data_IF_411749173442
#
_entry.id   IF_411749173442
#
_cell.length_a   1.000
_cell.length_b   1.000
_cell.length_c   1.000
_cell.angle_alpha   90.00
_cell.angle_beta   90.00
_cell.angle_gamma   90.00
#
_symmetry.space_group_name_H-M   'P 1'
#
loop_
_entity.id
_entity.type
_entity.pdbx_description
1 polymer ?
#
# COMPACT_ATOMS: atom_id res chain seq x y z
N UNK A 1 -7.03 2.35 7.31
CA UNK A 1 -7.31 0.36 6.98
C UNK A 1 -7.99 0.38 5.85
N UNK A 2 -8.02 -0.81 4.91
CA UNK A 2 -8.91 -1.24 3.63
C UNK A 2 -10.26 -1.11 4.45
N UNK A 3 -10.37 -1.18 5.66
CA UNK A 3 -11.83 -1.81 5.95
C UNK A 3 -12.55 -0.33 6.09
N UNK A 4 -12.28 1.15 6.01
CA UNK A 4 -12.53 1.98 6.23
C UNK A 4 -13.78 2.35 4.67
N UNK A 5 -15.10 2.98 4.85
CA UNK A 5 -15.82 2.74 3.98
C UNK A 5 -15.41 4.21 2.51
N UNK A 6 -14.11 5.27 3.13
CA UNK A 6 -13.92 5.90 2.14
C UNK A 6 -12.25 5.66 1.92
N UNK A 7 -12.29 4.46 1.94
CA UNK A 7 -10.63 3.90 1.56
C UNK A 7 -10.88 3.78 -0.30
N UNK A 8 -9.89 3.69 -0.90
CA UNK A 8 -9.32 3.56 -1.95
C UNK A 8 -7.98 2.85 -2.48
N UNK A 9 -8.32 1.83 -3.32
CA UNK A 9 -6.86 1.30 -3.96
C UNK A 9 -6.42 2.68 -4.94
N UNK A 10 -5.68 2.35 -5.06
CA UNK A 10 -4.54 2.98 -6.00
C UNK A 10 -5.46 3.22 -7.88
N UNK A 11 -5.71 1.89 -8.04
CA UNK A 11 -7.19 1.70 -9.19
C UNK A 11 -8.17 2.45 -9.50
N UNK A 12 -8.79 2.80 -7.48
CA UNK A 12 -10.44 3.40 -7.81
C UNK A 12 -9.43 4.62 -7.68
N UNK A 13 -8.26 5.26 -7.13
CA UNK A 13 -7.90 6.57 -7.07
C UNK A 13 -7.91 7.26 -8.08
N UNK A 14 -7.22 6.35 -9.07
CA UNK A 14 -7.00 6.92 -10.20
C UNK A 14 -7.90 7.38 -11.25
N UNK A 15 -9.16 6.64 -10.86
CA UNK A 15 -10.02 7.46 -11.76
C UNK A 15 -10.96 8.36 -11.05
N UNK A 16 -10.73 8.88 -9.94
CA UNK A 16 -10.86 9.92 -9.25
C UNK A 16 -10.22 11.09 -9.54
N UNK A 17 -8.84 10.71 -10.14
CA UNK A 17 -7.84 11.91 -9.93
C UNK A 17 -8.01 13.52 -10.56
N UNK A 18 -8.90 12.57 -11.99
CA UNK A 18 -9.11 14.16 -12.88
C UNK A 18 -9.75 15.32 -12.27
N UNK A 19 -10.30 15.05 -11.22
CA UNK A 19 -11.74 15.68 -10.44
C UNK A 19 -11.26 16.07 -9.43
N UNK A 20 -9.95 15.53 -8.93
CA UNK A 20 -9.32 16.31 -7.40
C UNK A 20 -8.76 17.40 -7.53
N UNK A 21 -9.22 18.66 -6.91
CA UNK A 21 -8.50 19.88 -6.97
C UNK A 21 -7.67 20.18 -5.65
N UNK A 22 -7.28 19.56 -4.61
CA UNK A 22 -6.74 19.45 -3.43
C UNK A 22 -6.20 17.90 -3.01
N UNK A 23 -5.09 18.02 -2.79
CA UNK A 23 -4.56 16.67 -2.50
C UNK A 23 -3.77 16.89 -1.55
N UNK A 24 -3.58 16.58 -0.15
CA UNK A 24 -2.93 16.06 0.95
C UNK A 24 -2.01 14.92 1.18
N UNK A 25 -1.11 14.84 0.86
CA UNK A 25 -0.32 14.12 0.82
C UNK A 25 0.41 13.48 1.97
N UNK A 26 0.72 12.83 3.08
CA UNK A 26 1.11 12.53 4.35
C UNK A 26 2.26 11.68 3.80
N UNK A 27 3.62 11.19 4.13
CA UNK A 27 4.34 10.82 4.15
C UNK A 27 4.35 9.88 2.89
N UNK A 28 3.90 10.33 2.06
CA UNK A 28 4.15 9.84 0.73
C UNK A 28 5.27 10.21 -0.16
N UNK A 29 5.77 10.16 -1.15
CA UNK A 29 6.48 10.53 -2.31
C UNK A 29 5.44 11.55 -3.45
N UNK A 30 4.09 10.58 -2.97
CA UNK A 30 3.43 10.79 -4.74
C UNK A 30 4.02 11.27 -6.06
N UNK A 31 5.17 10.27 -6.51
CA UNK A 31 5.26 10.44 -7.36
C UNK A 31 4.77 9.41 -8.58
N UNK A 32 3.88 8.53 -8.49
CA UNK A 32 2.87 7.97 -9.27
C UNK A 32 1.93 8.59 -10.09
N UNK A 33 1.11 9.34 -8.88
CA UNK A 33 0.64 10.60 -9.10
C UNK A 33 0.73 11.24 -9.68
N UNK A 34 1.71 12.21 -9.60
CA UNK A 34 2.11 13.68 -10.22
C UNK A 34 2.94 13.44 -11.40
N UNK A 35 3.11 12.09 -12.15
CA UNK A 35 4.29 11.30 -12.88
C UNK A 35 3.33 11.03 -13.89
N UNK A 36 2.34 9.81 -13.67
CA UNK A 36 1.78 8.80 -14.46
C UNK A 36 0.38 9.42 -14.44
N UNK A 37 -0.68 9.80 -13.62
CA UNK A 37 -1.20 10.14 -13.76
C UNK A 37 -1.80 11.48 -14.30
N UNK A 38 -1.09 12.02 -14.00
CA UNK A 38 -0.93 14.03 -14.69
C UNK A 38 -1.38 14.75 -13.25
N UNK A 39 -0.56 16.09 -14.17
CA UNK A 39 -0.47 16.97 -12.98
C UNK A 39 -0.62 18.06 -13.77
N UNK A 40 -1.71 19.10 -13.52
CA UNK A 40 -2.10 20.52 -14.10
C UNK A 40 -1.78 21.42 -13.06
N UNK A 41 -1.80 22.51 -13.63
CA UNK A 41 -1.87 23.86 -12.54
C UNK A 41 -2.79 24.06 -11.72
N UNK A 42 -4.03 23.80 -11.47
CA UNK A 42 -5.12 23.98 -10.88
C UNK A 42 -5.18 22.63 -9.89
N UNK A 43 -4.12 21.43 -9.70
CA UNK A 43 -3.75 21.20 -8.60
C UNK A 43 -3.35 21.47 -7.32
N UNK A 44 -3.97 21.60 -6.41
CA UNK A 44 -3.55 22.16 -5.53
C UNK A 44 -2.37 21.06 -4.25
N UNK A 45 -1.35 20.79 -4.33
CA UNK A 45 -0.96 19.73 -3.21
C UNK A 45 -0.33 20.43 -2.12
N UNK A 46 -0.82 19.84 -1.11
CA UNK A 46 -0.45 19.81 0.49
C UNK A 46 0.25 18.76 0.90
N UNK A 47 1.46 19.03 1.02
CA UNK A 47 2.47 18.44 1.20
C UNK A 47 3.04 17.75 3.20
N UNK A 48 2.86 16.89 3.67
CA UNK A 48 3.28 16.69 5.42
C UNK A 48 4.58 15.38 4.72
N UNK A 49 5.49 15.92 5.31
CA UNK A 49 6.86 15.14 5.02
C UNK A 49 7.93 15.64 5.97
N UNK A 50 8.80 14.04 6.76
CA UNK A 50 9.61 15.14 7.57
C UNK A 50 11.01 14.70 6.68
N UNK A 51 10.96 14.48 5.74
CA UNK A 51 12.16 15.20 4.66
C UNK A 51 12.27 16.04 4.19
N UNK A 52 12.27 17.01 4.39
CA UNK A 52 12.44 18.34 3.41
C UNK A 52 12.79 18.32 1.97
N UNK A 53 13.63 17.50 1.42
CA UNK A 53 14.41 16.79 0.69
C UNK A 53 13.14 16.24 -0.85
N UNK A 54 12.10 15.67 0.12
CA UNK A 54 10.95 15.14 -0.54
C UNK A 54 10.55 16.11 -0.91
N UNK A 55 9.90 17.57 -0.79
CA UNK A 55 8.89 18.36 -0.95
C UNK A 55 8.67 19.03 -2.77
N UNK A 56 10.39 19.00 -2.97
CA UNK A 56 10.55 19.72 -4.41
C UNK A 56 10.88 18.59 -5.68
N UNK A 57 10.90 17.14 -4.74
CA UNK A 57 11.45 16.45 -5.66
C UNK A 57 10.89 15.77 -7.45
N UNK A 58 9.18 16.28 -6.90
CA UNK A 58 8.48 15.99 -8.18
C UNK A 58 8.36 17.45 -9.00
N UNK A 59 7.22 17.71 -8.21
CA UNK A 59 6.26 19.59 -8.20
C UNK A 59 6.42 19.54 -6.51
N UNK A 60 6.92 21.08 -7.09
CA UNK A 60 6.72 22.21 -5.54
C UNK A 60 5.43 22.15 -4.94
N UNK A 61 5.52 22.16 -3.53
CA UNK A 61 4.04 21.81 -3.23
C UNK A 61 3.48 23.04 -2.79
N UNK A 62 1.96 23.45 -3.34
CA UNK A 62 1.57 24.88 -2.92
C UNK A 62 1.73 25.09 -1.06
N UNK A 63 1.65 24.14 -0.50
CA UNK A 63 1.96 23.94 0.75
C UNK A 63 3.12 23.11 1.30
N UNK A 64 3.52 22.75 1.69
CA UNK A 64 4.36 22.39 2.91
C UNK A 64 4.94 21.90 3.84
N UNK A 65 4.89 21.54 4.75
CA UNK A 65 5.19 21.10 6.13
C UNK A 65 5.72 19.91 6.49
N UNK A 66 6.86 20.53 6.80
CA UNK A 66 8.65 19.37 7.23
C UNK A 66 8.36 18.81 8.77
N UNK A 67 7.40 17.98 8.85
CA UNK A 67 6.72 17.74 10.30
C UNK A 67 6.72 16.07 10.41
N UNK A 68 6.81 15.41 11.16
CA UNK A 68 6.33 14.03 11.52
C UNK A 68 4.61 13.97 11.36
N UNK A 69 4.14 13.12 10.02
CA UNK A 69 2.76 12.77 10.08
C UNK A 69 2.12 13.05 11.26
N UNK A 70 1.89 12.46 12.21
CA UNK A 70 1.57 12.02 13.43
C UNK A 70 1.36 13.48 14.49
N UNK A 71 2.48 14.37 14.25
CA UNK A 71 2.40 15.92 15.09
C UNK A 71 1.43 16.47 13.86
N UNK A 72 1.71 16.18 12.99
CA UNK A 72 0.83 17.74 11.66
C UNK A 72 -0.36 17.37 11.67
N UNK A 73 -1.19 15.97 12.00
CA UNK A 73 -2.07 15.16 11.34
C UNK A 73 -2.93 15.62 12.73
N UNK A 74 -2.40 15.65 14.29
CA UNK A 74 -3.15 15.85 15.00
C UNK A 74 -3.66 17.60 15.83
N UNK A 75 -3.00 18.35 14.48
CA UNK A 75 -3.31 20.12 14.84
C UNK A 75 -4.06 19.96 13.69
N UNK A 76 -3.68 19.35 12.59
CA UNK A 76 -4.20 19.57 11.58
C UNK A 76 -5.92 19.45 11.32
N UNK A 77 -6.35 18.09 12.19
CA UNK A 77 -7.37 17.50 12.32
C UNK A 77 -8.44 18.58 13.01
N UNK A 78 -8.31 19.13 14.30
CA UNK A 78 -8.77 19.94 14.65
C UNK A 78 -8.99 21.51 14.10
N UNK A 79 -8.18 21.86 13.64
CA UNK A 79 -8.34 23.14 12.68
C UNK A 79 -9.28 23.22 12.07
N UNK A 80 -9.02 21.72 10.94
CA UNK A 80 -10.00 21.69 9.72
C UNK A 80 -11.55 22.09 10.26
N UNK A 81 -11.89 21.10 11.82
CA UNK A 81 -12.89 20.72 12.39
C UNK A 81 -13.84 22.03 12.67
N UNK A 82 -12.77 23.57 13.21
CA UNK A 82 -13.14 24.61 13.32
C UNK A 82 -13.53 25.26 12.09
N UNK A 83 -12.85 25.22 11.10
CA UNK A 83 -12.97 25.77 9.76
C UNK A 83 -13.96 25.48 9.02
N UNK A 84 -14.36 24.36 8.28
CA UNK A 84 -15.25 23.73 7.99
C UNK A 84 -16.43 22.88 8.40
N UNK A 85 -17.46 23.71 7.44
CA UNK A 85 -18.75 22.50 8.60
C UNK A 85 -18.57 21.13 7.16
N UNK A 86 -18.90 20.07 8.33
CA UNK A 86 -19.45 18.71 7.89
C UNK A 86 -20.10 18.21 6.00
N UNK A 87 -19.18 17.79 5.43
CA UNK A 87 -19.71 17.83 4.41
C UNK A 87 -20.55 16.14 4.34
N UNK A 88 -21.58 16.26 3.00
CA UNK A 88 -21.98 14.58 2.99
C UNK A 88 -21.21 13.77 2.71
N UNK A 89 -21.14 12.38 3.35
CA UNK A 89 -20.51 11.46 3.14
C UNK A 89 -20.76 10.71 1.83
N UNK A 90 -19.19 10.69 1.08
CA UNK A 90 -19.06 10.45 -0.34
C UNK A 90 -19.35 8.72 -0.26
N UNK A 91 -19.39 8.11 0.84
CA UNK A 91 -19.23 6.31 0.83
C UNK A 91 -20.26 5.42 -0.65
N UNK A 92 -21.36 6.27 -1.01
CA UNK A 92 -22.22 5.58 -1.90
C UNK A 92 -21.13 5.80 -3.03
N UNK A 93 -20.85 6.71 -3.32
CA UNK A 93 -20.01 7.17 -4.97
C UNK A 93 -18.93 6.54 -4.93
N UNK A 94 -17.99 6.09 -3.64
CA UNK A 94 -16.46 5.61 -3.52
C UNK A 94 -17.01 4.02 -3.61
N UNK A 95 -18.18 3.19 -3.00
CA UNK A 95 -18.40 2.38 -3.06
C UNK A 95 -18.69 1.52 -4.25
N UNK A 96 -19.47 2.55 -4.91
CA UNK A 96 -19.96 2.40 -6.67
C UNK A 96 -18.88 2.67 -7.57
N UNK A 97 -18.13 3.60 -7.07
CA UNK A 97 -16.27 2.92 -7.81
C UNK A 97 -15.71 2.05 -7.77
N UNK A 98 -15.35 1.42 -6.60
CA UNK A 98 -15.02 0.16 -6.44
C UNK A 98 -15.48 -0.71 -6.68
N UNK A 99 -16.80 -1.01 -7.33
CA UNK A 99 -18.00 -2.36 -7.83
C UNK A 99 -17.16 -1.91 -9.00
N UNK A 100 -17.26 -0.70 -10.27
CA UNK A 100 -16.91 -0.45 -10.82
C UNK A 100 -15.31 -1.19 -11.41
N UNK A 101 -14.89 -0.53 -10.79
CA UNK A 101 -12.97 -0.92 -10.41
C UNK A 101 -13.07 -2.67 -10.64
N UNK A 102 -13.94 -3.05 -9.84
CA UNK A 102 -13.70 -4.56 -9.66
C UNK A 102 -14.09 -5.22 -10.66
N UNK A 103 -15.16 -4.74 -11.53
CA UNK A 103 -15.34 -5.03 -12.29
C UNK A 103 -14.52 -4.87 -14.02
N UNK A 104 -13.99 -3.66 -13.71
CA UNK A 104 -12.71 -3.93 -15.09
C UNK A 104 -11.81 -4.40 -14.82
N UNK A 105 -11.00 -4.86 -13.48
CA UNK A 105 -10.32 -5.73 -13.18
C UNK A 105 -10.25 -7.55 -12.92
N UNK A 106 -12.01 -7.72 -13.77
CA UNK A 106 -12.03 -9.17 -13.73
C UNK A 106 -11.56 -10.01 -15.08
N UNK A 107 -10.50 -9.24 -15.68
CA UNK A 107 -9.50 -10.04 -16.52
C UNK A 107 -8.35 -10.32 -16.24
N UNK A 108 -8.03 -9.72 -14.30
CA UNK A 108 -6.75 -10.33 -13.90
C UNK A 108 -7.19 -11.99 -12.97
N UNK A 109 -8.65 -12.30 -13.40
CA UNK A 109 -8.35 -13.88 -12.61
C UNK A 109 -7.47 -14.86 -13.72
N UNK A 110 -7.15 -15.92 -13.08
CA UNK A 110 -7.41 -16.15 -11.69
C UNK A 110 -6.64 -15.40 -10.53
N UNK A 111 -5.71 -14.22 -11.10
CA UNK A 111 -4.86 -14.04 -10.04
C UNK A 111 -5.63 -13.26 -8.70
N UNK A 112 -6.81 -12.65 -8.89
CA UNK A 112 -7.36 -11.82 -7.98
C UNK A 112 -8.56 -12.91 -7.20
N UNK A 113 -8.68 -14.16 -7.65
CA UNK A 113 -8.95 -15.53 -6.78
C UNK A 113 -7.91 -15.97 -5.99
N UNK A 114 -7.08 -15.89 -6.30
CA UNK A 114 -5.63 -16.07 -5.45
C UNK A 114 -4.77 -15.54 -4.30
N UNK A 115 -5.80 -13.92 -4.98
CA UNK A 115 -5.18 -12.97 -3.41
C UNK A 115 -6.45 -12.76 -2.67
N UNK A 116 -7.94 -13.13 -3.07
CA UNK A 116 -8.65 -13.17 -2.20
C UNK A 116 -8.69 -14.15 -1.30
N UNK A 117 -8.67 -15.46 -1.61
CA UNK A 117 -7.95 -16.69 -0.75
C UNK A 117 -7.02 -16.03 0.49
N UNK A 118 -5.52 -16.03 -0.72
CA UNK A 118 -4.76 -15.74 0.48
C UNK A 118 -5.14 -14.68 1.30
N UNK A 119 -6.22 -13.34 1.25
CA UNK A 119 -6.44 -12.67 2.41
C UNK A 119 -7.38 -13.09 3.12
N UNK A 120 -8.27 -14.08 2.96
CA UNK A 120 -9.36 -14.79 3.83
C UNK A 120 -8.57 -15.28 4.80
N UNK A 121 -7.27 -16.37 4.23
CA UNK A 121 -6.68 -17.49 5.10
C UNK A 121 -5.64 -16.69 6.02
N UNK A 122 -5.59 -15.49 5.72
CA UNK A 122 -4.09 -14.83 6.14
C UNK A 122 -4.65 -14.23 7.55
N UNK A 123 -4.52 -14.29 8.72
CA UNK A 123 -5.46 -12.84 10.22
C UNK A 123 -4.75 -11.63 9.61
N UNK A 124 -5.70 -10.85 9.85
CA UNK A 124 -6.05 -9.78 10.05
C UNK A 124 -4.33 -9.09 10.47
N UNK A 125 -4.00 -9.35 11.24
CA UNK A 125 -2.49 -8.73 11.77
C UNK A 125 -1.30 -9.75 11.46
N UNK A 126 -1.84 -10.47 10.43
CA UNK A 126 -0.58 -11.16 9.73
C UNK A 126 0.25 -10.57 8.59
N UNK A 127 1.15 -10.70 8.47
CA UNK A 127 2.50 -10.32 7.93
C UNK A 127 1.96 -10.90 5.94
N UNK A 128 1.92 -10.04 4.74
CA UNK A 128 2.10 -10.62 3.73
C UNK A 128 3.20 -9.89 3.42
N UNK A 129 4.22 -11.04 2.67
CA UNK A 129 5.21 -10.49 1.92
C UNK A 129 5.82 -11.13 0.33
N UNK A 130 5.58 -9.83 -0.58
CA UNK A 130 5.35 -10.13 -1.87
C UNK A 130 6.58 -10.04 -2.48
N UNK A 131 6.65 -11.25 -3.64
CA UNK A 131 8.03 -11.27 -4.44
C UNK A 131 7.25 -11.09 -6.01
N UNK A 132 8.38 -10.79 -6.80
CA UNK A 132 8.12 -10.31 -8.82
C UNK A 132 7.81 -11.58 -9.07
N UNK A 133 6.51 -11.82 -8.39
CA UNK A 133 5.52 -12.68 -9.10
C UNK A 133 3.61 -12.41 -10.15
N UNK A 134 3.20 -13.02 -10.56
CA UNK A 134 1.94 -12.45 -11.06
C UNK A 134 0.70 -12.04 -10.24
N UNK A 135 0.67 -12.83 -8.89
CA UNK A 135 -0.31 -12.82 -7.74
C UNK A 135 0.13 -11.61 -7.18
N UNK A 136 1.83 -11.25 -6.96
CA UNK A 136 1.71 -9.88 -6.27
C UNK A 136 1.71 -8.65 -7.22
N UNK A 137 2.13 -9.21 -8.57
CA UNK A 137 1.60 -7.44 -8.99
C UNK A 137 0.17 -7.28 -8.95
N UNK A 138 -0.67 -8.32 -8.73
CA UNK A 138 -2.43 -7.98 -8.43
C UNK A 138 -2.73 -7.88 -7.06
N UNK A 139 -1.59 -8.17 -6.29
CA UNK A 139 -1.90 -8.29 -4.88
C UNK A 139 -1.89 -6.10 -4.14
N UNK A 140 -0.59 -5.84 -5.13
CA UNK A 140 -0.52 -4.59 -4.57
C UNK A 140 -1.79 -3.56 -5.10
N UNK A 141 -2.40 -4.16 -5.78
CA UNK A 141 -3.69 -3.45 -6.43
C UNK A 141 -4.71 -3.64 -5.54
N UNK A 142 -4.88 -5.27 -5.12
CA UNK A 142 -6.16 -5.69 -4.75
C UNK A 142 -6.17 -6.64 -3.58
N UNK A 143 -5.12 -6.71 -2.34
CA UNK A 143 -4.65 -7.23 -1.57
C UNK A 143 -5.54 -5.59 -0.30
N UNK A 144 -6.31 -6.54 0.45
CA UNK A 144 -6.91 -5.26 2.04
C UNK A 144 -5.55 -5.44 2.70
N UNK A 145 -5.67 -4.73 3.28
CA UNK A 145 -4.38 -3.92 4.13
C UNK A 145 -5.10 -3.42 5.58
N UNK A 146 -5.20 -4.29 6.71
CA UNK A 146 -6.03 -4.41 7.60
C UNK A 146 -5.07 -3.07 9.08
N UNK A 147 -4.06 -3.58 9.22
CA UNK A 147 -3.01 -2.33 9.84
C UNK A 147 -1.94 -1.75 8.96
N UNK A 148 -0.97 -0.42 9.86
CA UNK A 148 0.23 -0.91 9.06
C UNK A 148 1.18 -1.67 8.71
N UNK A 149 1.84 -1.70 7.73
CA UNK A 149 3.32 -2.41 7.86
C UNK A 149 3.04 -3.82 7.91
N UNK A 150 1.44 -4.10 7.43
CA UNK A 150 1.45 -5.92 6.98
C UNK A 150 1.02 -6.19 5.54
N UNK A 151 1.69 -5.33 4.99
CA UNK A 151 2.04 -5.70 3.49
C UNK A 151 3.22 -5.36 3.51
N UNK A 152 4.49 -6.03 2.92
CA UNK A 152 5.91 -5.84 2.59
C UNK A 152 5.99 -6.02 1.36
N UNK A 153 6.64 -5.42 0.75
CA UNK A 153 6.68 -5.57 -0.62
C UNK A 153 8.28 -5.20 -0.94
N UNK A 154 8.76 -5.81 -2.35
CA UNK A 154 9.97 -5.74 -2.54
C UNK A 154 10.51 -4.43 -2.62
N UNK A 155 9.55 -3.46 -2.54
CA UNK A 155 10.23 -1.41 -2.78
C UNK A 155 10.10 -1.75 -4.13
N UNK A 156 11.03 -0.45 -4.31
CA UNK A 156 11.53 0.19 -5.68
C UNK A 156 12.10 -0.71 -6.55
N UNK A 157 13.03 -1.23 -6.06
CA UNK A 157 14.42 -2.16 -7.00
C UNK A 157 14.02 -3.29 -7.49
N UNK A 158 12.63 -4.02 -6.96
CA UNK A 158 12.25 -4.69 -7.68
C UNK A 158 12.90 -6.18 -7.77
N UNK A 159 13.95 -6.48 -6.82
CA UNK A 159 15.05 -7.59 -6.62
C UNK A 159 14.35 -8.60 -6.46
N UNK A 160 14.64 -9.81 -7.01
CA UNK A 160 14.54 -11.35 -6.86
C UNK A 160 15.40 -11.92 -6.18
N UNK A 161 14.80 -12.75 -5.11
CA UNK A 161 15.44 -13.34 -3.83
C UNK A 161 14.79 -12.45 -2.46
N UNK A 162 14.26 -11.49 -2.50
CA UNK A 162 13.79 -10.90 -1.75
C UNK A 162 12.80 -11.46 -0.80
N UNK A 163 11.85 -11.80 -1.18
CA UNK A 163 10.53 -12.26 -0.56
C UNK A 163 10.83 -13.45 0.21
N UNK A 164 11.37 -14.37 0.34
CA UNK A 164 11.34 -15.35 1.87
C UNK A 164 12.63 -15.02 2.44
N UNK A 165 13.66 -14.33 2.02
CA UNK A 165 14.62 -13.97 3.42
C UNK A 165 13.86 -12.81 4.13
N UNK A 166 13.17 -12.46 3.08
CA UNK A 166 12.10 -10.76 4.70
C UNK A 166 11.31 -11.61 5.27
N UNK A 167 10.52 -12.30 4.50
CA UNK A 167 9.48 -13.33 5.23
C UNK A 167 10.30 -14.02 6.90
N UNK A 168 11.40 -14.43 6.68
CA UNK A 168 12.46 -14.76 8.01
C UNK A 168 12.66 -13.89 8.89
N UNK A 169 12.86 -12.89 8.12
CA UNK A 169 12.97 -11.38 8.88
C UNK A 169 11.98 -11.15 10.08
N UNK A 170 10.67 -11.17 9.28
CA UNK A 170 10.17 -10.69 9.46
C UNK A 170 9.39 -11.54 10.63
N UNK A 171 9.49 -12.75 10.49
CA UNK A 171 9.20 -13.97 11.16
C UNK A 171 9.80 -13.63 13.09
N UNK A 172 10.82 -13.89 12.50
CA UNK A 172 12.24 -13.46 13.74
C UNK A 172 11.60 -12.07 14.15
N UNK A 173 11.36 -11.34 13.84
CA UNK A 173 10.78 -9.82 14.30
C UNK A 173 9.51 -9.96 14.90
N UNK A 174 8.48 -10.91 14.64
CA UNK A 174 7.13 -11.29 15.03
C UNK A 174 6.88 -12.75 15.23
N UNK A 175 7.29 -13.39 16.38
CA UNK A 175 7.23 -15.35 16.04
C UNK A 175 5.86 -15.46 16.65
N UNK A 176 5.33 -14.73 16.95
CA UNK A 176 3.71 -15.17 17.36
C UNK A 176 2.92 -14.90 16.29
N UNK A 177 3.01 -14.13 15.16
CA UNK A 177 2.35 -13.93 14.12
C UNK A 177 2.79 -14.73 12.32
N UNK A 178 1.26 -14.87 12.06
CA UNK A 178 1.29 -15.37 10.70
C UNK A 178 2.71 -14.72 10.11
N UNK A 179 2.99 -15.76 9.09
CA UNK A 179 3.53 -14.77 8.21
C UNK A 179 4.00 -15.81 6.82
N UNK A 180 2.85 -14.45 5.77
CA UNK A 180 2.74 -15.29 4.52
C UNK A 180 3.42 -15.00 3.43
N UNK A 181 4.65 -15.14 2.59
CA UNK A 181 5.35 -14.84 1.32
C UNK A 181 4.81 -15.51 0.28
N UNK A 182 4.68 -14.82 -1.02
CA UNK A 182 4.64 -15.10 -2.05
C UNK A 182 5.33 -14.86 -2.79
N UNK A 183 6.14 -16.05 -3.78
CA UNK A 183 7.46 -15.78 -4.38
C UNK A 183 7.42 -16.67 -5.62
N UNK A 184 7.80 -16.34 -6.90
CA UNK A 184 8.40 -17.15 -8.16
C UNK A 184 9.40 -18.05 -7.90
N UNK A 185 9.24 -18.73 -9.07
CA UNK A 185 10.15 -19.52 -8.82
C UNK A 185 11.60 -19.40 -8.79
N UNK A 186 11.56 -18.31 -10.03
CA UNK A 186 13.15 -18.22 -9.76
C UNK A 186 14.01 -17.48 -8.43
N UNK A 187 12.76 -16.46 -8.08
CA UNK A 187 13.69 -16.01 -6.82
C UNK A 187 13.26 -16.53 -5.54
N UNK A 188 12.49 -17.51 -5.62
CA UNK A 188 12.89 -18.51 -4.22
C UNK A 188 14.39 -19.07 -4.76
N UNK A 189 14.26 -19.41 -5.66
CA UNK A 189 15.86 -20.32 -6.17
C UNK A 189 17.03 -19.03 -5.60
N UNK A 190 16.93 -18.18 -6.00
CA UNK A 190 18.09 -17.24 -5.12
C UNK A 190 18.51 -16.91 -3.89
N UNK A 191 17.49 -17.55 -2.95
CA UNK A 191 17.32 -17.27 -1.57
C UNK A 191 17.11 -19.00 -0.70
N UNK A 192 17.13 -20.26 -1.63
CA UNK A 192 16.88 -21.61 -1.40
C UNK A 192 17.49 -22.10 -0.20
N UNK A 193 18.43 -21.91 -0.06
CA UNK A 193 19.21 -22.06 1.35
C UNK A 193 19.21 -21.65 2.27
N UNK A 194 18.35 -19.96 2.61
CA UNK A 194 17.72 -20.16 3.89
C UNK A 194 16.29 -21.01 4.69
N UNK A 195 16.09 -22.04 3.79
CA UNK A 195 15.30 -23.03 4.28
C UNK A 195 16.11 -23.63 4.97
N UNK A 196 17.47 -23.64 5.18
CA UNK A 196 18.43 -24.06 6.72
C UNK A 196 17.90 -22.94 7.85
N UNK A 197 18.09 -22.00 7.31
CA UNK A 197 18.35 -20.79 8.47
C UNK A 197 16.61 -20.88 9.12
N UNK A 198 15.63 -21.12 8.28
CA UNK A 198 14.12 -20.91 8.73
C UNK A 198 13.87 -22.78 9.96
N UNK A 199 14.45 -23.47 9.33
CA UNK A 199 14.77 -25.41 10.52
C UNK A 199 15.23 -24.70 11.25
N UNK A 200 16.83 -24.08 11.40
CA UNK A 200 17.85 -23.76 12.48
C UNK A 200 17.23 -23.31 13.54
N UNK A 201 15.91 -22.04 13.24
CA UNK A 201 15.55 -21.17 14.12
C UNK A 201 14.05 -21.05 14.43
N UNK A 202 13.75 -22.43 13.92
CA UNK A 202 12.53 -22.92 13.63
C UNK A 202 11.10 -21.88 13.78
N UNK A 203 11.62 -20.87 12.50
CA UNK A 203 10.77 -19.64 11.84
C UNK A 203 9.76 -19.99 10.99
N UNK A 204 8.41 -20.57 11.41
CA UNK A 204 7.33 -20.65 10.82
C UNK A 204 6.66 -20.32 9.72
N UNK A 205 7.04 -19.76 8.78
CA UNK A 205 6.74 -18.91 7.42
C UNK A 205 5.70 -20.43 6.52
N UNK A 206 4.83 -19.78 6.19
CA UNK A 206 4.07 -19.87 4.86
C UNK A 206 5.04 -19.51 3.62
N UNK A 207 5.46 -20.34 2.41
CA UNK A 207 5.80 -19.96 1.42
C UNK A 207 5.21 -20.27 0.18
N UNK A 208 4.42 -19.60 -0.55
CA UNK A 208 3.56 -20.23 -2.31
C UNK A 208 4.13 -19.64 -2.98
#
# INVERSE_FOLDING_TARGET
SSRHELSLRQADAHQLWAKVDVVLAVGTRLYEPLVQWGYDKQLSVIRIDIDATEHDRVVAPTVGLVARSDEALRELIPAVERLVSKRPSRREELAALRAEMARRMAYLEPQLSFVRVLREELPDDGFFVDEMTQVSYVARYAFPVYQPRMFVGVGYQGTLGWGFATALGVKAAHPDRAVLSVNGDGGLMFTIQELATAVQHKLNVVSI
#
